data_IF_080830245490
#
_entry.id   IF_080830245490
#
_cell.length_a   1.000
_cell.length_b   1.000
_cell.length_c   1.000
_cell.angle_alpha   90.00
_cell.angle_beta   90.00
_cell.angle_gamma   90.00
#
_symmetry.space_group_name_H-M   'P 1'
#
loop_
_entity.id
_entity.type
_entity.pdbx_description
1 polymer ?
#
# COMPACT_ATOMS: atom_id res chain seq x y z
N UNK A 1 -19.86 -13.82 7.41
CA UNK A 1 -20.13 -13.36 6.35
C UNK A 1 -20.02 -11.67 6.41
N UNK A 2 -19.25 -11.03 5.42
CA UNK A 2 -19.17 -9.53 5.59
C UNK A 2 -20.29 -9.09 5.52
N UNK A 3 -20.66 -8.23 6.37
CA UNK A 3 -21.71 -7.53 6.53
C UNK A 3 -21.78 -6.18 6.17
N UNK A 4 -21.74 -6.22 4.52
CA UNK A 4 -21.06 -5.08 3.84
C UNK A 4 -22.89 -4.11 4.38
N UNK A 5 -22.49 -2.54 4.30
CA UNK A 5 -23.07 -1.29 4.38
C UNK A 5 -23.18 -0.32 3.24
N UNK A 6 -24.34 -0.44 3.14
CA UNK A 6 -24.60 0.36 1.73
C UNK A 6 -25.08 1.75 1.95
N UNK A 7 -23.92 2.84 1.90
CA UNK A 7 -23.60 4.34 2.01
C UNK A 7 -24.23 5.05 0.87
N UNK A 8 -25.10 6.01 1.47
CA UNK A 8 -25.63 7.12 0.28
C UNK A 8 -24.72 8.01 0.48
N UNK A 9 -24.31 8.34 -0.31
CA UNK A 9 -23.48 9.69 -0.57
C UNK A 9 -23.91 10.72 -1.52
N UNK A 10 -23.71 11.61 -1.32
CA UNK A 10 -24.21 13.20 -2.16
C UNK A 10 -22.56 13.56 -2.19
N UNK A 11 -22.64 13.89 -3.72
CA UNK A 11 -21.08 14.46 -4.37
C UNK A 11 -21.59 16.02 -5.08
N UNK A 12 -22.57 16.40 -5.35
CA UNK A 12 -22.84 18.01 -5.55
C UNK A 12 -22.08 19.00 -4.37
N UNK A 13 -22.09 18.68 -3.74
CA UNK A 13 -21.11 20.07 -2.80
C UNK A 13 -19.29 19.90 -2.86
N UNK A 14 -18.53 20.80 -1.95
CA UNK A 14 -17.23 20.94 -2.07
C UNK A 14 -16.80 19.49 -1.71
N UNK A 15 -17.20 18.30 -0.97
CA UNK A 15 -16.72 17.39 -0.67
C UNK A 15 -17.85 16.44 -0.06
N UNK A 16 -17.74 14.75 -0.69
CA UNK A 16 -18.57 14.21 -0.43
C UNK A 16 -19.00 13.87 0.91
N UNK A 17 -20.45 13.70 0.86
CA UNK A 17 -21.13 13.96 2.15
C UNK A 17 -22.03 12.19 2.13
N UNK A 18 -21.44 11.72 3.68
CA UNK A 18 -22.13 10.27 3.55
C UNK A 18 -23.43 10.65 4.28
N UNK A 19 -24.74 10.51 4.09
CA UNK A 19 -26.05 10.50 4.20
C UNK A 19 -26.79 9.61 5.41
N UNK A 20 -26.41 8.24 4.77
CA UNK A 20 -27.17 7.12 5.33
C UNK A 20 -26.54 6.00 4.98
N UNK A 21 -26.50 5.20 6.18
CA UNK A 21 -26.22 3.21 5.74
C UNK A 21 -27.27 2.49 6.18
N UNK A 22 -27.63 1.51 5.17
CA UNK A 22 -28.39 0.22 5.07
C UNK A 22 -27.64 -1.02 4.95
N UNK A 23 -28.26 -1.91 5.94
CA UNK A 23 -27.59 -3.52 5.78
C UNK A 23 -28.50 -3.74 4.42
N UNK A 24 -29.30 -3.08 3.53
CA UNK A 24 -30.11 -3.99 2.72
C UNK A 24 -29.71 -3.18 1.38
N UNK A 25 -29.26 -3.36 0.55
CA UNK A 25 -28.50 -2.51 -1.03
C UNK A 25 -30.09 -2.26 -1.77
N UNK A 26 -31.24 -2.88 -2.03
CA UNK A 26 -32.38 -2.30 -2.81
C UNK A 26 -32.85 -1.45 -2.00
N UNK A 27 -32.96 -1.13 -0.56
CA UNK A 27 -33.41 -0.24 0.03
C UNK A 27 -32.36 1.42 -0.19
N UNK A 28 -31.28 0.92 0.15
CA UNK A 28 -30.15 1.99 0.04
C UNK A 28 -30.68 2.52 -1.76
N UNK A 29 -30.85 1.73 -2.58
CA UNK A 29 -30.92 2.30 -3.94
C UNK A 29 -32.23 2.97 -4.10
N UNK A 30 -33.51 2.34 -3.73
CA UNK A 30 -34.36 3.08 -3.64
C UNK A 30 -34.65 4.43 -2.55
N UNK A 31 -33.98 4.53 -1.56
CA UNK A 31 -33.94 5.70 -0.82
C UNK A 31 -32.96 6.95 -1.68
N UNK A 32 -31.72 6.39 -1.98
CA UNK A 32 -30.76 7.46 -3.15
C UNK A 32 -31.75 7.87 -4.61
N UNK A 33 -32.76 6.94 -5.03
CA UNK A 33 -33.37 7.56 -6.91
C UNK A 33 -34.25 8.31 -5.57
N UNK A 34 -34.92 8.46 -4.71
CA UNK A 34 -36.23 9.10 -4.09
C UNK A 34 -35.53 10.42 -4.28
N UNK A 35 -34.36 10.25 -3.38
CA UNK A 35 -33.54 12.08 -3.19
C UNK A 35 -32.83 12.76 -4.44
N UNK A 36 -33.16 11.98 -5.46
CA UNK A 36 -32.64 12.47 -7.22
C UNK A 36 -31.36 12.62 -7.42
N UNK A 37 -30.83 13.16 -8.12
CA UNK A 37 -29.61 13.86 -8.78
C UNK A 37 -28.52 13.77 -7.74
N UNK A 38 -27.69 13.26 -8.40
CA UNK A 38 -25.86 13.12 -7.06
C UNK A 38 -26.09 12.57 -5.77
N UNK A 39 -26.81 11.78 -5.77
CA UNK A 39 -26.84 10.31 -4.54
C UNK A 39 -26.60 9.47 -5.11
N UNK A 40 -25.81 8.49 -4.75
CA UNK A 40 -25.10 7.44 -5.36
C UNK A 40 -24.94 6.75 -3.97
N UNK A 41 -25.14 5.03 -4.13
CA UNK A 41 -24.74 3.90 -3.10
C UNK A 41 -23.43 3.63 -3.29
N UNK A 42 -22.77 3.55 -2.21
CA UNK A 42 -21.26 2.74 -2.10
C UNK A 42 -21.29 1.63 -1.49
N UNK A 43 -21.27 0.37 -1.63
CA UNK A 43 -20.44 -0.63 -0.52
C UNK A 43 -19.65 -0.09 0.24
N UNK A 44 -19.43 -0.71 1.80
CA UNK A 44 -18.49 0.07 2.73
C UNK A 44 -18.58 -1.37 3.76
N UNK A 45 -17.72 -1.50 4.00
CA UNK A 45 -17.29 -2.72 4.92
C UNK A 45 -17.41 -2.36 6.35
N UNK A 46 -18.18 -2.56 6.67
CA UNK A 46 -18.61 -2.42 8.27
C UNK A 46 -17.53 -2.88 8.64
N UNK A 47 -17.05 -2.32 9.96
CA UNK A 47 -15.73 -2.18 11.06
C UNK A 47 -16.98 -2.46 12.35
N UNK A 48 -16.47 -3.57 13.11
CA UNK A 48 -16.63 -4.25 14.28
C UNK A 48 -16.07 -2.95 15.47
N UNK A 49 -16.87 -2.92 16.01
CA UNK A 49 -16.41 -1.82 17.18
C UNK A 49 -15.29 -2.36 18.01
N UNK A 50 -14.69 -3.34 18.26
CA UNK A 50 -13.41 -3.91 18.57
C UNK A 50 -12.35 -4.40 17.63
N UNK A 51 -12.05 -4.52 16.60
CA UNK A 51 -11.42 -5.00 15.85
C UNK A 51 -10.42 -4.14 15.00
N UNK A 52 -11.28 -2.99 14.49
CA UNK A 52 -10.58 -1.56 13.56
C UNK A 52 -9.02 -1.56 13.98
N UNK A 53 -7.88 -1.47 13.36
CA UNK A 53 -7.03 -0.67 13.37
C UNK A 53 -6.57 -0.33 12.44
N UNK A 54 -5.58 0.49 12.46
CA UNK A 54 -4.88 1.90 11.59
C UNK A 54 -3.31 0.67 11.26
N UNK A 55 -3.10 0.20 10.23
CA UNK A 55 -1.52 -0.71 9.59
C UNK A 55 -1.06 0.58 8.48
N UNK A 56 0.32 0.52 9.08
CA UNK A 56 1.11 1.18 8.21
C UNK A 56 1.72 0.85 7.31
N UNK A 57 2.25 1.64 6.25
CA UNK A 57 3.02 0.65 5.11
C UNK A 57 4.43 1.22 5.59
N UNK A 58 5.77 0.67 5.78
CA UNK A 58 6.89 1.19 5.92
C UNK A 58 7.75 1.10 5.01
N UNK A 59 8.44 2.02 3.96
CA UNK A 59 9.35 1.94 2.72
C UNK A 59 11.18 1.81 3.76
N UNK A 60 11.59 0.93 2.95
CA UNK A 60 12.70 0.59 3.33
C UNK A 60 13.88 0.58 1.91
N UNK A 61 14.73 1.74 1.78
CA UNK A 61 15.73 1.64 0.58
C UNK A 61 16.72 0.81 1.06
N UNK A 62 17.15 0.59 -0.16
CA UNK A 62 19.11 -0.29 -0.56
C UNK A 62 19.38 -0.19 -1.82
N UNK A 63 21.08 0.51 -1.95
CA UNK A 63 21.33 0.68 -2.95
C UNK A 63 22.76 -0.45 -2.93
N UNK A 64 22.59 -1.13 -3.99
CA UNK A 64 23.98 -2.12 -3.86
C UNK A 64 24.89 -1.51 -5.14
N UNK A 65 26.10 -1.59 -4.65
CA UNK A 65 26.86 -1.12 -5.49
C UNK A 65 28.21 -2.13 -5.94
N UNK A 66 28.74 -2.76 -6.92
CA UNK A 66 29.52 -4.37 -7.11
C UNK A 66 29.31 -4.86 -5.59
N UNK A 67 29.86 -5.18 -4.67
CA UNK A 67 29.62 -6.40 -3.98
C UNK A 67 29.42 -5.49 -2.40
N UNK A 68 29.03 -4.16 -2.45
CA UNK A 68 28.46 -3.47 -1.44
C UNK A 68 27.26 -2.92 -1.11
N UNK A 69 26.68 -2.81 -0.15
CA UNK A 69 25.28 -2.11 -0.47
C UNK A 69 25.05 -1.49 1.31
N UNK A 70 24.24 -0.70 0.76
CA UNK A 70 23.94 0.46 1.85
C UNK A 70 22.22 0.13 1.79
N UNK A 71 21.68 0.36 3.56
CA UNK A 71 20.46 0.49 3.61
C UNK A 71 20.00 1.49 4.67
N UNK A 72 18.98 2.65 3.54
CA UNK A 72 18.23 3.19 4.75
C UNK A 72 17.69 3.02 5.87
N UNK A 73 17.62 4.08 6.40
CA UNK A 73 16.66 3.69 7.45
C UNK A 73 14.86 3.95 7.28
N UNK A 74 14.05 3.45 7.56
CA UNK A 74 12.91 2.89 7.05
C UNK A 74 11.92 3.76 7.06
N UNK A 75 11.19 4.70 6.22
CA UNK A 75 10.49 5.45 6.34
C UNK A 75 8.94 5.19 6.21
N UNK A 76 7.71 6.26 7.09
CA UNK A 76 6.35 5.83 6.66
C UNK A 76 6.09 6.55 5.34
N UNK A 77 5.14 5.63 4.42
CA UNK A 77 4.71 5.90 3.28
C UNK A 77 3.74 6.66 3.29
N UNK A 78 3.57 7.72 2.84
CA UNK A 78 2.31 8.82 3.03
C UNK A 78 1.80 8.10 2.42
N UNK A 79 0.40 8.22 2.39
CA UNK A 79 -0.92 7.87 1.49
C UNK A 79 -0.86 6.49 1.79
N UNK A 80 -0.55 5.46 1.65
CA UNK A 80 -0.13 4.12 2.08
C UNK A 80 -0.72 3.13 3.38
N UNK A 81 -1.37 3.62 4.22
CA UNK A 81 -2.07 3.67 5.37
C UNK A 81 -3.50 3.24 4.84
N UNK A 82 -3.47 2.21 5.64
CA UNK A 82 -5.16 1.70 5.77
C UNK A 82 -6.07 0.82 7.09
N UNK A 83 -6.88 0.87 6.88
CA UNK A 83 -7.68 -0.02 7.99
C UNK A 83 -7.62 -1.17 8.00
N UNK A 84 -7.19 -2.62 8.63
CA UNK A 84 -7.46 -3.44 8.65
C UNK A 84 -8.42 -3.66 9.57
N UNK A 85 -9.57 -4.61 9.11
CA UNK A 85 -10.57 -5.29 9.77
C UNK A 85 -10.23 -6.55 9.89
N UNK A 86 -9.46 -7.46 9.38
CA UNK A 86 -9.16 -8.85 9.46
C UNK A 86 -7.30 -8.59 8.91
N UNK A 87 -7.37 -10.04 9.06
CA UNK A 87 -5.59 -10.31 8.41
C UNK A 87 -5.37 -10.09 6.86
N UNK A 88 -6.78 -10.85 6.15
CA UNK A 88 -6.21 -10.11 4.93
C UNK A 88 -6.14 -8.73 4.28
N UNK A 89 -6.55 -8.22 5.37
CA UNK A 89 -6.28 -6.50 5.21
C UNK A 89 -4.85 -6.02 5.21
N UNK A 90 -4.36 -6.50 5.85
CA UNK A 90 -2.98 -6.46 6.23
C UNK A 90 -2.09 -5.88 5.13
N UNK A 91 -1.11 -4.93 4.99
CA UNK A 91 -0.55 -4.70 4.00
C UNK A 91 0.63 -5.60 3.58
N UNK A 92 0.36 -6.25 2.32
CA UNK A 92 1.39 -7.12 1.71
C UNK A 92 2.82 -6.78 1.96
N UNK A 93 3.63 -7.95 2.06
CA UNK A 93 5.49 -7.78 2.13
C UNK A 93 5.85 -7.65 0.97
N UNK A 94 6.63 -6.68 0.35
CA UNK A 94 7.35 -6.78 -0.99
C UNK A 94 8.46 -6.11 -1.02
N UNK A 95 9.31 -6.83 -1.95
CA UNK A 95 10.43 -5.98 -2.52
C UNK A 95 10.71 -5.76 -3.89
N UNK A 96 11.23 -5.27 -4.28
CA UNK A 96 11.00 -4.33 -5.89
C UNK A 96 12.32 -4.21 -6.18
N UNK A 97 13.15 -4.22 -7.40
CA UNK A 97 14.03 -4.01 -7.69
C UNK A 97 14.01 -2.99 -9.15
N UNK A 98 14.75 -1.70 -9.28
CA UNK A 98 14.43 -0.65 -10.26
C UNK A 98 15.60 -1.58 -10.95
N UNK A 99 15.58 -2.61 -11.85
CA UNK A 99 16.14 -3.08 -13.33
C UNK A 99 16.23 -1.33 -14.31
N UNK A 100 15.21 -1.02 -14.45
CA UNK A 100 15.35 0.11 -15.18
C UNK A 100 16.37 1.15 -15.15
N UNK A 101 16.63 1.71 -13.71
CA UNK A 101 17.52 2.49 -13.53
C UNK A 101 18.95 1.70 -12.79
N UNK A 102 18.92 0.13 -12.57
CA UNK A 102 20.48 -0.62 -12.94
C UNK A 102 21.14 -0.47 -14.49
N UNK A 103 20.03 -0.51 -15.10
CA UNK A 103 20.61 -0.86 -16.68
C UNK A 103 21.59 0.81 -17.51
N UNK A 104 20.38 1.97 -16.62
CA UNK A 104 20.69 2.92 -16.95
C UNK A 104 21.98 3.28 -16.74
N UNK A 105 22.29 3.13 -15.51
CA UNK A 105 23.50 3.53 -14.58
C UNK A 105 24.72 2.89 -15.07
N UNK A 106 24.54 1.31 -15.43
CA UNK A 106 25.47 0.82 -15.88
C UNK A 106 25.47 1.40 -17.29
N UNK A 107 24.95 1.68 -18.67
CA UNK A 107 24.88 2.22 -19.79
C UNK A 107 25.72 4.14 -20.14
N UNK A 108 25.85 4.33 -18.70
CA UNK A 108 26.08 5.57 -18.75
C UNK A 108 27.28 6.22 -17.67
N UNK A 109 27.35 5.42 -16.81
CA UNK A 109 28.43 5.62 -15.61
C UNK A 109 29.42 4.68 -15.97
N UNK A 110 29.28 3.03 -16.57
CA UNK A 110 29.76 2.14 -16.30
C UNK A 110 29.20 1.00 -15.19
N UNK A 111 28.68 1.89 -14.17
CA UNK A 111 28.62 1.06 -12.97
C UNK A 111 27.49 0.08 -12.43
N UNK A 112 27.71 -0.77 -12.34
CA UNK A 112 26.25 -1.64 -11.89
C UNK A 112 25.87 -1.56 -10.29
N UNK A 113 24.63 -0.62 -10.44
CA UNK A 113 23.75 -0.31 -9.19
C UNK A 113 23.33 -1.05 -9.31
N UNK A 114 22.37 -1.37 -8.22
CA UNK A 114 20.91 -1.54 -8.27
C UNK A 114 19.80 -1.19 -7.24
N UNK A 115 18.97 -0.44 -7.19
CA UNK A 115 18.51 -0.07 -5.94
C UNK A 115 16.92 -1.06 -5.76
N UNK A 116 16.75 -0.95 -4.76
CA UNK A 116 16.03 -2.30 -3.98
C UNK A 116 14.94 -1.19 -3.07
N UNK A 117 14.02 -1.56 -2.98
CA UNK A 117 12.21 -0.79 -2.40
C UNK A 117 12.04 -2.32 -1.67
N UNK A 118 12.12 -2.15 -0.32
CA UNK A 118 11.08 -3.34 0.53
C UNK A 118 9.94 -2.37 1.14
N UNK A 119 8.33 -2.77 1.14
CA UNK A 119 7.59 -2.66 1.96
C UNK A 119 6.89 -3.45 2.58
N UNK A 120 7.05 -3.04 3.88
CA UNK A 120 6.02 -3.94 5.12
C UNK A 120 5.36 -3.36 6.06
N UNK A 121 4.48 -4.13 6.85
CA UNK A 121 3.67 -3.28 7.81
C UNK A 121 4.58 -3.09 9.01
N UNK A 122 5.28 -3.52 9.07
CA UNK A 122 6.49 -2.99 10.47
C UNK A 122 7.97 -1.90 9.74
N UNK A 123 8.47 -1.43 10.36
CA UNK A 123 9.64 -0.82 9.98
C UNK A 123 11.34 -1.84 10.16
N UNK A 124 10.97 -2.07 10.91
CA UNK A 124 12.26 -3.17 11.35
C UNK A 124 11.69 -4.36 10.00
N UNK A 125 10.90 -4.94 10.01
CA UNK A 125 10.53 -5.87 8.55
C UNK A 125 11.01 -5.64 7.37
N UNK A 126 10.10 -4.28 7.16
CA UNK A 126 10.48 -3.36 5.98
C UNK A 126 12.61 -3.47 5.38
N UNK A 127 13.24 -3.47 6.62
CA UNK A 127 14.85 -3.07 6.76
C UNK A 127 15.34 -4.55 6.69
N UNK A 128 14.83 -5.59 7.16
CA UNK A 128 15.24 -6.73 6.89
C UNK A 128 14.83 -7.25 5.45
N UNK A 129 14.06 -7.00 5.17
CA UNK A 129 13.32 -7.33 3.47
C UNK A 129 14.72 -6.88 2.57
N UNK A 130 14.21 -5.36 2.80
CA UNK A 130 15.61 -4.04 2.15
C UNK A 130 17.12 -5.11 2.04
N UNK A 131 17.47 -5.42 3.41
CA UNK A 131 18.82 -5.84 3.76
C UNK A 131 19.17 -7.31 2.76
N UNK A 132 18.38 -8.40 2.93
CA UNK A 132 17.68 -9.83 2.32
C UNK A 132 18.10 -9.80 1.15
N UNK A 133 17.70 -8.44 0.48
CA UNK A 133 17.42 -8.78 -1.18
C UNK A 133 18.79 -7.94 -1.34
N UNK A 134 19.20 -7.09 -1.18
CA UNK A 134 20.56 -6.34 -1.01
C UNK A 134 21.78 -7.10 -0.79
N UNK A 135 21.96 -8.16 0.21
CA UNK A 135 22.85 -8.65 0.30
C UNK A 135 22.76 -9.94 -0.54
N UNK A 136 21.39 -10.53 -0.73
CA UNK A 136 21.41 -11.42 -2.37
C UNK A 136 22.06 -11.13 -3.41
N UNK A 137 21.90 -9.81 -3.86
CA UNK A 137 22.19 -9.03 -4.61
C UNK A 137 24.06 -8.85 -4.79
N UNK A 138 24.73 -8.42 -3.55
CA UNK A 138 25.83 -8.38 -3.65
C UNK A 138 26.66 -9.57 -3.97
N UNK A 139 25.97 -10.81 -3.23
CA UNK A 139 26.53 -11.63 -3.16
C UNK A 139 27.07 -12.83 -4.41
N UNK A 140 25.71 -12.52 -5.48
CA UNK A 140 25.37 -13.20 -6.99
C UNK A 140 26.41 -12.49 -7.53
N UNK A 141 26.94 -11.15 -8.04
CA UNK A 141 27.74 -10.66 -8.30
C UNK A 141 29.22 -11.25 -8.51
N UNK A 142 30.03 -12.02 -9.69
CA UNK A 142 30.84 -12.43 -9.57
C UNK A 142 32.71 -11.36 -9.95
N UNK A 143 33.53 -11.98 -8.91
CA UNK A 143 34.75 -11.36 -9.16
C UNK A 143 35.17 -11.31 -10.62
N UNK A 144 34.78 -10.70 -11.16
CA UNK A 144 35.53 -10.53 -13.25
C UNK A 144 37.09 -9.79 -12.79
#
# INVERSE_FOLDING_TARGET
MSSDLFVIVRTLGEAPELLAAYSDRATAENAAHELGAGHHVSPVRHAPSDTGHVAHVWECRATVTDDRYAVEEPARLAGASRIVLDTSDMPAENVYVDEQAANLEAAVHGHRVHYVRAYAARADRARELAEGKARSLADTQPNV
#
